data_IF_680184683156
#
_entry.id   IF_680184683156
#
_cell.length_a   1.000
_cell.length_b   1.000
_cell.length_c   1.000
_cell.angle_alpha   90.00
_cell.angle_beta   90.00
_cell.angle_gamma   90.00
#
_symmetry.space_group_name_H-M   'P 1'
#
loop_
_entity.id
_entity.type
_entity.pdbx_description
1 polymer ?
#
# COMPACT_ATOMS: atom_id res chain seq x y z
N UNK A 1 -60.58 -16.88 37.19
CA UNK A 1 -60.88 -16.26 35.99
C UNK A 1 -59.71 -15.48 35.43
N UNK A 2 -58.87 -16.21 34.67
CA UNK A 2 -58.35 -15.48 33.46
C UNK A 2 -57.30 -14.36 33.38
N UNK A 3 -56.03 -14.58 33.72
CA UNK A 3 -55.16 -14.07 33.35
C UNK A 3 -54.18 -14.77 32.12
N UNK A 4 -54.84 -13.83 31.17
CA UNK A 4 -53.98 -13.32 29.80
C UNK A 4 -52.49 -13.02 29.98
N UNK A 5 -51.18 -13.44 29.49
CA UNK A 5 -50.87 -14.19 27.70
C UNK A 5 -50.15 -14.02 27.17
N UNK A 6 -49.35 -15.18 26.27
CA UNK A 6 -48.60 -14.48 25.18
C UNK A 6 -46.61 -14.61 25.89
N UNK A 7 -45.96 -15.89 25.39
CA UNK A 7 -45.83 -16.84 24.36
C UNK A 7 -44.96 -15.88 23.24
N UNK A 8 -43.46 -16.18 22.56
CA UNK A 8 -42.68 -16.27 21.88
C UNK A 8 -42.50 -14.57 21.33
N UNK A 9 -41.19 -14.48 21.33
CA UNK A 9 -40.19 -14.80 20.70
C UNK A 9 -39.83 -13.57 19.17
N UNK A 10 -38.68 -13.07 19.07
CA UNK A 10 -37.91 -12.64 18.11
C UNK A 10 -36.73 -12.19 18.35
N UNK A 11 -35.69 -13.29 17.90
CA UNK A 11 -34.27 -12.76 17.67
C UNK A 11 -34.44 -11.27 16.73
N UNK A 12 -33.75 -10.51 16.66
CA UNK A 12 -32.65 -9.36 16.22
C UNK A 12 -31.90 -10.26 15.30
N UNK A 13 -31.87 -10.04 14.26
CA UNK A 13 -30.74 -10.42 13.42
C UNK A 13 -30.09 -9.50 13.26
N UNK A 14 -28.44 -9.39 13.77
CA UNK A 14 -27.51 -8.46 13.72
C UNK A 14 -26.89 -8.62 11.99
N UNK A 15 -27.55 -8.08 11.30
CA UNK A 15 -27.07 -7.39 9.92
C UNK A 15 -25.42 -7.84 9.77
N UNK A 16 -26.05 -8.88 8.85
CA UNK A 16 -24.65 -9.39 7.84
C UNK A 16 -24.27 -8.06 6.88
N UNK A 17 -23.46 -7.49 7.06
CA UNK A 17 -23.31 -6.33 6.47
C UNK A 17 -21.76 -6.62 6.10
N UNK A 18 -21.40 -7.02 4.71
CA UNK A 18 -19.94 -6.98 4.49
C UNK A 18 -19.12 -5.75 4.37
N UNK A 19 -18.63 -5.58 5.05
CA UNK A 19 -17.32 -4.61 5.23
C UNK A 19 -16.28 -4.67 4.37
N UNK A 20 -16.66 -4.92 2.61
CA UNK A 20 -15.53 -4.78 2.01
C UNK A 20 -15.52 -3.99 1.77
N UNK A 21 -14.18 -2.70 2.42
CA UNK A 21 -13.40 -1.94 2.69
C UNK A 21 -12.32 -2.47 2.03
N UNK A 22 -12.18 -2.80 0.54
CA UNK A 22 -11.11 -2.85 0.01
C UNK A 22 -10.74 -1.09 0.09
N UNK A 23 -10.06 -1.34 0.61
CA UNK A 23 -8.60 0.17 0.51
C UNK A 23 -8.02 0.31 -1.11
N UNK A 24 -8.96 0.42 -1.74
CA UNK A 24 -8.63 0.61 -3.29
C UNK A 24 -7.80 1.69 -3.02
N UNK A 25 -6.58 2.20 -3.06
CA UNK A 25 -6.22 3.05 -3.31
C UNK A 25 -6.13 4.02 -4.22
N UNK A 26 -6.74 5.00 -4.36
CA UNK A 26 -7.41 5.41 -5.24
C UNK A 26 -5.82 6.29 -6.11
N UNK A 27 -5.95 5.67 -7.67
CA UNK A 27 -4.68 5.58 -8.34
C UNK A 27 -4.12 7.16 -8.04
N UNK A 28 -3.11 7.36 -7.92
CA UNK A 28 -2.34 8.75 -7.46
C UNK A 28 -2.51 9.21 -8.11
N UNK A 29 -3.00 10.09 -9.11
CA UNK A 29 -3.26 10.95 -10.36
C UNK A 29 -1.82 11.60 -10.15
N UNK A 30 -0.99 11.69 -10.88
CA UNK A 30 0.65 12.34 -10.83
C UNK A 30 1.79 11.73 -10.81
N UNK A 31 2.35 12.54 -11.51
CA UNK A 31 3.46 12.00 -11.73
C UNK A 31 4.89 12.45 -10.62
N UNK A 32 5.31 10.77 -10.10
CA UNK A 32 6.08 10.78 -9.06
C UNK A 32 7.14 10.13 -9.38
N UNK A 33 8.29 10.73 -8.69
CA UNK A 33 10.08 10.83 -8.64
C UNK A 33 10.22 9.92 -7.50
N UNK A 34 10.63 8.36 -7.52
CA UNK A 34 11.58 8.15 -6.38
C UNK A 34 12.78 8.38 -6.81
N UNK A 35 12.84 9.06 -4.77
CA UNK A 35 14.74 9.56 -4.56
C UNK A 35 14.83 8.43 -3.54
N UNK A 36 16.23 8.18 -3.84
CA UNK A 36 17.15 7.37 -2.59
C UNK A 36 18.25 8.41 -2.08
N UNK A 37 17.96 8.60 -0.68
CA UNK A 37 19.08 9.11 -0.19
C UNK A 37 20.41 8.60 -0.10
N UNK A 38 21.60 9.17 -0.57
CA UNK A 38 23.11 8.51 -0.09
C UNK A 38 23.14 8.83 1.01
N UNK A 39 23.93 7.35 1.89
CA UNK A 39 24.38 7.27 2.82
C UNK A 39 25.50 7.87 3.21
N UNK A 40 26.61 8.32 2.38
CA UNK A 40 27.23 8.49 2.90
C UNK A 40 27.47 10.56 2.58
N UNK A 41 26.74 10.56 1.63
CA UNK A 41 26.97 12.34 1.25
C UNK A 41 25.88 12.61 1.59
N UNK A 42 24.40 12.35 2.04
CA UNK A 42 22.94 12.82 2.80
C UNK A 42 21.97 13.60 1.80
N UNK A 43 22.70 13.13 0.46
CA UNK A 43 22.14 13.84 -0.75
C UNK A 43 20.93 12.82 -1.30
N UNK A 44 19.30 13.35 -1.43
CA UNK A 44 18.76 12.74 -2.58
C UNK A 44 18.60 12.59 -3.77
N UNK A 45 18.87 11.37 -4.65
CA UNK A 45 19.00 11.10 -5.84
C UNK A 45 17.82 10.64 -6.28
N UNK A 46 17.68 11.36 -7.41
CA UNK A 46 16.32 10.55 -8.81
C UNK A 46 16.67 9.13 -9.54
N UNK A 47 16.20 8.41 -8.82
CA UNK A 47 16.34 7.34 -9.39
C UNK A 47 15.85 6.94 -10.75
N UNK A 48 14.15 7.66 -10.30
CA UNK A 48 13.31 7.50 -11.83
C UNK A 48 12.54 7.99 -11.08
N UNK A 49 11.27 8.17 -12.53
CA UNK A 49 9.84 8.88 -12.39
C UNK A 49 8.64 7.81 -12.95
N UNK A 50 7.51 7.76 -12.24
CA UNK A 50 6.53 7.16 -12.79
C UNK A 50 5.07 6.94 -12.26
N UNK A 51 3.75 7.22 -12.36
CA UNK A 51 2.91 7.05 -12.28
C UNK A 51 2.40 5.97 -11.95
N UNK A 52 1.59 6.34 -11.08
CA UNK A 52 0.86 5.32 -10.27
C UNK A 52 1.73 4.05 -9.72
N UNK A 53 2.45 4.59 -8.72
CA UNK A 53 3.50 3.97 -7.55
C UNK A 53 2.44 3.09 -6.99
N UNK A 54 3.35 1.60 -7.01
CA UNK A 54 3.28 1.05 -6.17
C UNK A 54 4.65 0.15 -5.18
N UNK A 55 4.19 0.10 -4.37
CA UNK A 55 5.62 -0.38 -3.41
C UNK A 55 5.44 -1.84 -3.09
N UNK A 56 5.74 -2.66 -3.88
CA UNK A 56 5.91 -4.40 -4.05
C UNK A 56 7.18 -4.87 -3.11
N UNK A 57 6.96 -5.67 -1.94
CA UNK A 57 7.74 -6.23 -1.48
C UNK A 57 8.28 -7.80 -2.36
N UNK A 58 9.61 -7.97 -2.17
CA UNK A 58 9.96 -8.57 -3.23
C UNK A 58 9.76 -10.09 -2.40
N UNK A 59 9.35 -11.26 -2.74
CA UNK A 59 9.84 -12.30 -2.04
C UNK A 59 11.20 -12.97 -1.93
N UNK A 60 11.83 -12.60 -0.94
CA UNK A 60 13.48 -13.28 -0.73
C UNK A 60 13.83 -11.71 0.21
N UNK A 61 13.34 -11.84 1.64
CA UNK A 61 14.53 -12.06 2.86
C UNK A 61 13.67 -12.34 3.84
N UNK A 62 14.12 -13.00 5.10
CA UNK A 62 13.20 -13.80 5.95
C UNK A 62 12.69 -13.07 7.22
N UNK A 63 12.13 -13.42 7.85
CA UNK A 63 11.85 -13.10 9.12
C UNK A 63 12.31 -12.66 10.68
N UNK A 64 12.46 -11.56 10.84
CA UNK A 64 13.86 -11.21 11.80
C UNK A 64 14.15 -9.41 11.72
N UNK A 65 13.32 -8.61 11.78
CA UNK A 65 13.41 -7.30 12.80
C UNK A 65 14.63 -5.99 11.92
N UNK A 66 14.81 -6.41 10.64
CA UNK A 66 15.37 -5.19 9.93
C UNK A 66 14.62 -4.95 8.40
N UNK A 67 14.39 -3.71 8.26
CA UNK A 67 13.51 -3.34 6.98
C UNK A 67 14.49 -3.19 6.21
N UNK A 68 14.90 -4.35 5.61
CA UNK A 68 15.93 -4.39 4.16
C UNK A 68 15.56 -5.62 2.99
N UNK A 69 14.50 -5.90 3.03
CA UNK A 69 13.97 -6.85 2.06
C UNK A 69 13.80 -6.05 0.86
N UNK A 70 14.24 -6.08 -0.18
CA UNK A 70 14.49 -4.79 -1.56
C UNK A 70 13.09 -4.65 -2.13
N UNK A 71 12.99 -3.58 -1.80
CA UNK A 71 11.57 -3.57 -1.92
C UNK A 71 11.97 -3.06 -3.95
N UNK A 72 10.51 -3.22 -4.72
CA UNK A 72 10.61 -2.61 -5.80
C UNK A 72 9.37 -1.79 -6.20
N UNK A 73 9.59 -0.73 -6.52
CA UNK A 73 8.14 -0.02 -7.10
C UNK A 73 8.12 0.43 -8.16
N UNK A 74 6.80 -0.22 -8.54
CA UNK A 74 5.60 -0.35 -10.15
C UNK A 74 5.28 0.53 -10.15
N UNK A 75 5.17 0.95 -11.55
CA UNK A 75 4.12 1.93 -11.93
C UNK A 75 4.56 1.73 -13.80
N UNK A 76 3.83 3.29 -14.14
CA UNK A 76 3.72 3.43 -15.37
C UNK A 76 5.27 4.73 -15.66
N UNK A 77 6.12 4.35 -16.74
CA UNK A 77 7.04 5.46 -17.01
C UNK A 77 6.80 6.47 -17.52
N UNK A 78 7.24 7.89 -18.04
CA UNK A 78 6.87 9.13 -18.52
C UNK A 78 6.33 8.36 -20.08
N UNK A 79 6.77 7.09 -20.86
CA UNK A 79 6.48 6.45 -22.22
C UNK A 79 5.29 6.12 -21.85
N UNK A 80 4.26 6.27 -20.49
CA UNK A 80 3.68 5.32 -20.82
C UNK A 80 3.63 3.34 -20.73
N UNK A 81 4.81 3.29 -20.78
CA UNK A 81 5.33 1.70 -20.30
C UNK A 81 5.02 1.33 -19.26
N UNK A 82 4.89 0.18 -18.69
CA UNK A 82 5.36 -0.36 -17.10
C UNK A 82 6.40 0.00 -16.91
N UNK A 83 6.98 0.14 -15.73
CA UNK A 83 8.89 0.41 -15.33
C UNK A 83 8.71 -0.25 -13.66
N UNK A 84 9.90 -0.72 -13.66
CA UNK A 84 9.88 -1.21 -11.86
C UNK A 84 11.25 -0.61 -11.75
N UNK A 85 11.65 0.19 -10.44
CA UNK A 85 12.26 0.91 -10.32
C UNK A 85 12.72 0.33 -8.82
N UNK A 86 14.26 -0.49 -8.37
CA UNK A 86 14.66 -0.89 -7.51
C UNK A 86 14.68 -0.05 -6.20
N UNK A 87 14.22 -0.41 -4.90
CA UNK A 87 14.38 0.21 -3.69
C UNK A 87 14.96 -0.16 -2.88
N UNK A 88 16.04 0.20 -3.05
CA UNK A 88 17.83 -0.38 -2.41
C UNK A 88 16.94 -0.45 -0.73
N UNK A 89 17.43 -1.55 -0.18
CA UNK A 89 17.65 -1.93 1.57
C UNK A 89 18.15 -0.85 2.36
N UNK A 90 19.53 -0.82 1.66
CA UNK A 90 20.89 0.04 2.43
C UNK A 90 20.79 1.91 2.22
N UNK A 91 19.29 2.05 1.35
CA UNK A 91 18.92 3.67 1.23
C UNK A 91 17.60 3.89 1.79
N UNK A 92 18.00 5.17 2.18
CA UNK A 92 16.51 5.63 2.62
C UNK A 92 15.50 6.45 1.30
N UNK A 93 14.65 5.45 0.49
CA UNK A 93 13.85 5.96 -0.34
C UNK A 93 12.06 6.54 -0.44
N UNK A 94 12.00 7.34 -0.82
CA UNK A 94 11.02 8.24 -0.58
C UNK A 94 10.30 8.46 -2.37
N UNK A 95 8.98 8.57 -2.15
CA UNK A 95 8.27 8.85 -3.58
C UNK A 95 8.28 10.52 -3.23
N UNK A 96 8.28 11.25 -4.32
CA UNK A 96 8.09 12.70 -4.15
C UNK A 96 6.86 13.05 -5.65
N UNK A 97 6.00 13.32 -5.60
CA UNK A 97 5.05 14.29 -6.32
C UNK A 97 5.52 15.06 -7.04
N UNK A 98 5.78 15.63 -8.38
CA UNK A 98 5.84 16.44 -8.89
C UNK A 98 5.35 17.23 -9.80
#
# INVERSE_FOLDING_TARGET
MTRRTLILALAAPLLAGPLASGAAAEPMKGRYELRCQDPATRQWAVTGQLSDPEIVEKPGEKPGGKPGGGREVRGTGPDGKPVVLPMPADRTCMLSAR
#
